data_IF_414341840780
#
_entry.id   IF_414341840780
#
_cell.length_a   1.000
_cell.length_b   1.000
_cell.length_c   1.000
_cell.angle_alpha   90.00
_cell.angle_beta   90.00
_cell.angle_gamma   90.00
#
_symmetry.space_group_name_H-M   'P 1'
#
loop_
_entity.id
_entity.type
_entity.pdbx_description
1 polymer ?
#
# COMPACT_ATOMS: atom_id res chain seq x y z
N UNK A 1 -10.30 0.16 -31.30
CA UNK A 1 -9.26 1.17 -30.35
C UNK A 1 -8.92 -0.16 -28.77
N UNK A 2 -7.54 -0.50 -29.49
CA UNK A 2 -7.01 -1.05 -27.91
C UNK A 2 -6.93 -0.37 -26.84
N UNK A 3 -7.99 -0.72 -25.84
CA UNK A 3 -8.32 0.26 -24.92
C UNK A 3 -7.02 -0.62 -23.38
N UNK A 4 -6.52 0.12 -22.81
CA UNK A 4 -5.11 0.09 -22.18
C UNK A 4 -5.88 -0.12 -21.21
N UNK A 5 -5.76 -1.21 -19.89
CA UNK A 5 -6.20 -1.15 -18.84
C UNK A 5 -5.31 0.01 -18.01
N UNK A 6 -6.68 0.85 -17.03
CA UNK A 6 -5.84 1.78 -16.12
C UNK A 6 -5.06 0.70 -14.98
N UNK A 7 -3.89 1.27 -14.71
CA UNK A 7 -2.84 0.71 -13.93
C UNK A 7 -2.80 1.24 -12.36
N UNK A 8 -3.48 0.24 -11.60
CA UNK A 8 -3.82 0.71 -10.31
C UNK A 8 -2.65 0.74 -9.27
N UNK A 9 -2.02 1.20 -8.84
CA UNK A 9 -0.85 0.76 -7.91
C UNK A 9 -1.77 1.04 -6.22
N UNK A 10 -1.71 -0.38 -5.73
CA UNK A 10 -2.07 -1.03 -4.43
C UNK A 10 -0.85 -0.65 -3.40
N UNK A 11 -0.57 -0.03 -3.01
CA UNK A 11 0.97 0.45 -1.94
C UNK A 11 0.35 0.18 -0.56
N UNK A 12 1.05 -1.10 0.23
CA UNK A 12 0.79 -1.69 1.24
C UNK A 12 1.53 -1.45 2.00
N UNK A 13 1.20 -1.47 3.75
CA UNK A 13 1.84 -1.66 5.04
C UNK A 13 1.01 -2.45 5.40
N UNK A 14 1.33 -3.82 6.31
CA UNK A 14 0.84 -4.67 7.01
C UNK A 14 1.78 -5.35 8.39
N UNK A 15 1.59 -5.33 9.38
CA UNK A 15 2.45 -5.73 10.64
C UNK A 15 1.91 -7.49 10.39
N UNK A 16 0.84 -7.79 10.91
CA UNK A 16 0.26 -8.88 11.20
C UNK A 16 -0.37 -9.64 10.00
N UNK A 17 -0.70 -9.07 9.15
CA UNK A 17 -1.44 -9.52 7.89
C UNK A 17 -2.88 -8.81 7.32
N UNK A 18 -3.62 -8.33 8.21
CA UNK A 18 -4.76 -7.77 8.52
C UNK A 18 -5.01 -7.30 7.37
N UNK A 19 -4.22 -5.71 6.94
CA UNK A 19 -4.11 -5.09 5.88
C UNK A 19 -3.62 -5.75 4.07
N UNK A 20 -2.43 -7.00 4.46
CA UNK A 20 -2.29 -7.98 3.28
C UNK A 20 -3.34 -8.47 2.82
N UNK A 21 -4.04 -8.54 3.61
CA UNK A 21 -5.59 -9.48 3.02
C UNK A 21 -6.42 -8.52 2.63
N UNK A 22 -6.87 -7.17 3.14
CA UNK A 22 -7.09 -6.59 2.71
C UNK A 22 -6.54 -6.26 0.44
N UNK A 23 -5.33 -5.56 1.08
CA UNK A 23 -4.95 -5.47 -0.29
C UNK A 23 -4.88 -6.28 -1.15
N UNK A 24 -5.15 -7.83 -0.88
CA UNK A 24 -5.10 -8.81 -2.06
C UNK A 24 -6.47 -8.67 -2.40
N UNK A 25 -7.67 -8.55 -1.48
CA UNK A 25 -9.08 -8.39 -1.90
C UNK A 25 -9.25 -6.96 -2.72
N UNK A 26 -8.41 -5.64 -2.48
CA UNK A 26 -8.52 -5.06 -3.35
C UNK A 26 -7.68 -5.24 -5.02
N UNK A 27 -6.63 -6.02 -4.76
CA UNK A 27 -5.95 -6.83 -6.54
C UNK A 27 -7.38 -7.22 -6.93
N UNK A 28 -8.16 -8.19 -6.51
CA UNK A 28 -9.19 -8.84 -6.85
C UNK A 28 -10.07 -7.73 -7.20
N UNK A 29 -11.10 -7.02 -6.67
CA UNK A 29 -12.11 -5.77 -7.64
C UNK A 29 -11.18 -5.47 -8.43
N UNK A 30 -10.18 -4.91 -8.83
CA UNK A 30 -9.61 -3.84 -9.80
C UNK A 30 -8.92 -4.67 -10.67
N UNK A 31 -8.96 -5.61 -10.64
CA UNK A 31 -9.03 -7.03 -11.97
C UNK A 31 -10.37 -7.30 -12.77
N UNK A 32 -11.47 -7.41 -11.35
CA UNK A 32 -12.78 -7.76 -11.51
C UNK A 32 -12.89 -6.28 -12.52
N UNK A 33 -13.01 -5.00 -11.85
CA UNK A 33 -13.10 -3.64 -12.73
C UNK A 33 -12.87 -3.59 -13.87
N UNK A 34 -11.92 -4.36 -14.53
CA UNK A 34 -11.35 -3.96 -15.96
C UNK A 34 -9.65 -3.12 -15.56
N UNK A 35 -9.46 -3.45 -14.54
CA UNK A 35 -8.25 -2.68 -14.25
C UNK A 35 -7.41 -3.55 -14.13
N UNK A 36 -5.73 -2.92 -14.27
CA UNK A 36 -4.60 -3.75 -14.02
C UNK A 36 -4.04 -3.33 -12.49
N UNK A 37 -4.32 -4.50 -11.47
CA UNK A 37 -3.72 -4.13 -9.97
C UNK A 37 -2.39 -4.28 -10.28
N UNK A 38 -1.49 -3.38 -9.25
CA UNK A 38 0.14 -3.51 -9.64
C UNK A 38 0.07 -3.66 -7.88
N UNK A 39 0.59 -4.48 -7.16
CA UNK A 39 0.49 -4.54 -5.91
C UNK A 39 1.99 -4.79 -5.35
N UNK A 40 2.18 -3.96 -4.09
CA UNK A 40 3.80 -3.07 -3.68
C UNK A 40 3.37 -3.22 -2.14
N UNK A 41 4.65 -3.86 -1.60
CA UNK A 41 4.88 -3.91 -0.18
C UNK A 41 5.86 -2.56 0.57
N UNK A 42 5.53 -1.27 1.05
CA UNK A 42 6.28 -0.66 1.55
C UNK A 42 7.68 -1.40 2.45
N UNK A 43 8.29 -0.92 2.48
CA UNK A 43 9.91 -0.95 3.44
C UNK A 43 9.60 -1.37 4.78
N UNK A 44 10.03 -2.47 5.82
CA UNK A 44 10.31 -2.43 7.22
C UNK A 44 10.91 -1.62 7.15
N UNK A 45 10.60 -1.06 8.81
CA UNK A 45 12.15 -0.23 9.16
C UNK A 45 12.19 -0.50 10.85
N UNK A 46 11.38 -1.55 11.02
CA UNK A 46 11.43 -2.38 12.19
C UNK A 46 12.45 -3.76 11.79
N UNK A 47 13.75 -3.48 12.63
CA UNK A 47 14.64 -4.87 12.28
C UNK A 47 14.02 -6.26 12.86
N UNK A 48 14.59 -7.40 11.83
CA UNK A 48 14.20 -8.47 11.98
C UNK A 48 13.86 -9.56 13.11
N UNK A 49 15.14 -9.14 14.10
CA UNK A 49 15.32 -9.53 15.39
C UNK A 49 14.38 -9.09 16.22
N UNK A 50 13.57 -8.07 16.42
CA UNK A 50 12.49 -7.44 17.22
C UNK A 50 10.96 -8.18 16.94
N UNK A 51 11.10 -8.96 15.46
CA UNK A 51 9.69 -9.63 15.08
C UNK A 51 9.43 -10.35 16.28
N UNK A 52 8.04 -10.70 16.65
CA UNK A 52 7.31 -11.96 17.12
C UNK A 52 6.92 -13.07 16.37
N UNK A 53 6.58 -14.13 16.38
CA UNK A 53 6.26 -15.31 15.99
C UNK A 53 5.31 -15.07 14.51
N UNK A 54 4.23 -14.18 15.35
CA UNK A 54 3.16 -13.73 14.28
C UNK A 54 3.62 -12.78 13.21
N UNK A 55 4.59 -11.47 13.67
CA UNK A 55 4.57 -10.86 12.17
C UNK A 55 5.59 -11.84 11.60
N UNK A 56 6.72 -12.76 12.03
CA UNK A 56 7.48 -13.75 11.04
C UNK A 56 6.73 -14.20 10.09
N UNK A 57 5.37 -14.94 10.87
CA UNK A 57 4.34 -15.53 9.35
C UNK A 57 4.04 -14.56 8.68
N UNK A 58 3.59 -13.64 9.38
CA UNK A 58 2.62 -12.33 8.11
C UNK A 58 3.88 -11.84 7.27
N UNK A 59 5.47 -11.62 7.09
CA UNK A 59 6.16 -11.56 6.94
C UNK A 59 6.56 -12.36 5.58
N UNK A 60 6.56 -13.79 6.02
CA UNK A 60 6.86 -14.83 5.26
C UNK A 60 5.72 -15.11 4.06
N UNK A 61 4.36 -14.67 4.21
CA UNK A 61 3.65 -15.18 3.54
C UNK A 61 3.01 -13.94 2.54
N UNK A 62 4.25 -13.03 2.40
CA UNK A 62 3.77 -12.02 1.49
C UNK A 62 5.44 -11.60 0.62
N UNK A 63 6.46 -12.48 1.01
CA UNK A 63 8.11 -12.31 0.56
C UNK A 63 8.10 -12.33 -0.72
N UNK A 64 7.08 -12.51 -1.63
CA UNK A 64 7.47 -12.83 -3.20
C UNK A 64 6.52 -11.55 -3.68
N UNK A 65 6.33 -10.39 -2.77
CA UNK A 65 5.66 -9.54 -3.24
C UNK A 65 6.77 -8.23 -2.97
N UNK A 66 6.98 -7.64 -4.52
CA UNK A 66 7.98 -6.49 -4.53
C UNK A 66 7.62 -5.30 -3.37
N UNK A 67 8.98 -4.69 -2.75
CA UNK A 67 9.02 -3.54 -2.07
C UNK A 67 8.70 -2.30 -3.09
N UNK A 68 7.95 -1.25 -2.65
CA UNK A 68 7.34 -0.27 -3.43
C UNK A 68 8.91 0.48 -3.52
N UNK A 69 9.13 1.11 -4.92
CA UNK A 69 10.27 2.28 -5.25
C UNK A 69 9.15 3.72 -5.37
N UNK A 70 9.33 4.70 -3.92
CA UNK A 70 8.83 5.87 -3.93
C UNK A 70 8.99 6.58 -5.43
N UNK A 71 10.37 6.38 -5.68
CA UNK A 71 10.84 7.03 -6.79
C UNK A 71 10.09 7.01 -8.25
N UNK A 72 9.88 5.05 -9.10
CA UNK A 72 9.06 4.89 -9.70
C UNK A 72 8.03 4.09 -9.50
N UNK A 73 7.53 3.46 -9.10
CA UNK A 73 6.11 2.86 -8.58
C UNK A 73 5.20 3.74 -8.57
N UNK A 74 5.31 5.18 -8.23
CA UNK A 74 4.10 6.40 -8.88
C UNK A 74 4.14 6.64 -9.98
N UNK A 75 4.79 6.67 -11.08
CA UNK A 75 4.92 6.81 -12.72
C UNK A 75 3.85 6.04 -13.39
N UNK A 76 3.07 6.52 -14.23
CA UNK A 76 2.79 5.97 -15.24
C UNK A 76 1.52 5.05 -14.55
N UNK A 77 0.80 5.33 -13.15
CA UNK A 77 -0.12 4.68 -12.74
C UNK A 77 -1.37 5.26 -13.36
N UNK A 78 -2.77 4.75 -13.07
CA UNK A 78 -3.93 5.96 -13.50
C UNK A 78 -4.45 5.60 -12.60
N UNK A 79 -4.28 5.30 -11.05
CA UNK A 79 -5.19 5.07 -9.76
C UNK A 79 -3.96 4.70 -8.46
N UNK A 80 -4.54 4.81 -7.47
CA UNK A 80 -3.81 4.74 -6.14
C UNK A 80 -4.51 3.86 -5.18
N UNK A 81 -4.62 3.28 -4.46
CA UNK A 81 -5.23 2.53 -3.28
C UNK A 81 -3.74 2.34 -2.29
N UNK A 82 -3.93 3.06 -1.31
CA UNK A 82 -2.75 3.05 -0.02
C UNK A 82 -3.42 2.31 1.11
N UNK A 83 -2.95 1.50 1.59
CA UNK A 83 -3.62 0.31 2.95
C UNK A 83 -2.51 0.62 4.27
N UNK A 84 -2.88 1.08 4.56
CA UNK A 84 -2.20 0.83 6.04
C UNK A 84 -3.10 0.42 7.31
N UNK A 85 -2.33 -0.13 8.48
CA UNK A 85 -3.35 -0.08 9.77
C UNK A 85 -2.74 1.68 10.63
N UNK A 86 -3.95 1.35 11.43
CA UNK A 86 -3.92 2.67 12.13
C UNK A 86 -2.43 2.95 12.87
N UNK A 87 -2.15 3.93 13.71
CA UNK A 87 -1.14 4.07 14.91
C UNK A 87 -1.68 5.39 15.37
N UNK A 88 -2.48 5.56 16.58
CA UNK A 88 -2.64 6.45 16.78
C UNK A 88 -3.72 7.51 15.83
N UNK A 89 -4.66 6.73 14.98
CA UNK A 89 -5.65 7.69 13.99
C UNK A 89 -4.63 8.13 13.26
N UNK A 90 -3.46 7.92 12.73
CA UNK A 90 -2.35 8.03 11.94
C UNK A 90 -2.25 6.52 10.50
N UNK A 91 -1.48 7.06 9.60
CA UNK A 91 -0.59 5.93 8.74
C UNK A 91 0.37 5.85 9.93
N UNK A 92 0.75 4.62 9.22
CA UNK A 92 2.57 3.77 9.91
C UNK A 92 3.71 4.68 9.82
N UNK A 93 4.54 5.17 10.30
CA UNK A 93 5.64 5.35 9.94
C UNK A 93 6.36 4.60 9.20
N UNK A 94 6.39 3.59 8.52
CA UNK A 94 6.68 2.90 7.33
C UNK A 94 6.11 3.46 6.49
N UNK A 95 4.38 3.78 6.16
CA UNK A 95 3.84 4.54 4.94
C UNK A 95 3.81 6.17 4.99
N UNK A 96 4.30 6.50 5.97
CA UNK A 96 5.00 7.91 6.04
C UNK A 96 6.14 8.27 5.40
N UNK A 97 7.20 7.40 6.12
CA UNK A 97 8.68 7.37 5.26
C UNK A 97 8.47 7.06 4.00
N UNK A 98 7.83 6.33 3.44
CA UNK A 98 7.45 5.97 1.81
C UNK A 98 6.82 6.96 1.04
N UNK A 99 6.18 8.18 1.65
CA UNK A 99 5.21 9.53 0.77
C UNK A 99 6.95 10.41 1.49
N UNK A 100 7.50 10.55 2.34
CA UNK A 100 8.57 11.59 2.63
C UNK A 100 9.43 11.18 1.45
N UNK A 101 9.46 9.85 0.67
CA UNK A 101 10.80 10.00 -0.13
C UNK A 101 10.07 10.11 -1.46
N UNK A 102 8.63 10.24 -1.74
CA UNK A 102 8.10 10.47 -3.03
C UNK A 102 8.56 12.41 -3.40
N UNK A 103 8.90 13.25 -2.73
CA UNK A 103 9.14 14.95 -3.13
C UNK A 103 9.76 15.24 -4.35
N UNK A 104 9.76 14.35 -5.05
CA UNK A 104 10.15 14.71 -7.00
C UNK A 104 8.80 14.43 -7.83
N UNK A 105 8.25 13.24 -7.22
CA UNK A 105 7.07 13.04 -7.75
C UNK A 105 5.65 14.05 -7.33
N UNK A 106 6.05 14.76 -6.24
CA UNK A 106 5.60 15.91 -5.57
C UNK A 106 5.42 17.21 -6.63
N UNK A 107 6.75 17.57 -7.10
CA UNK A 107 6.98 18.24 -7.66
C UNK A 107 6.84 18.35 -9.32
N UNK A 108 7.06 16.95 -9.69
CA UNK A 108 6.39 16.77 -11.09
C UNK A 108 4.98 16.79 -11.36
N UNK A 109 4.03 16.59 -10.74
CA UNK A 109 2.32 16.69 -10.15
C UNK A 109 2.12 15.40 -10.68
N UNK A 110 2.96 14.43 -10.46
CA UNK A 110 2.84 12.79 -10.79
C UNK A 110 1.22 12.15 -10.66
N UNK A 111 1.00 12.99 -9.06
CA UNK A 111 -0.19 12.30 -8.81
C UNK A 111 -1.74 13.20 -8.91
N UNK A 112 -1.52 14.44 -9.89
CA UNK A 112 -2.75 15.29 -10.13
C UNK A 112 -3.66 14.41 -10.97
N UNK A 113 -4.93 14.80 -10.81
CA UNK A 113 -6.15 14.00 -11.26
C UNK A 113 -5.94 12.69 -11.11
N UNK A 114 -5.31 11.79 -10.54
CA UNK A 114 -5.35 10.37 -10.14
C UNK A 114 -6.31 10.35 -9.12
N UNK A 115 -7.50 9.37 -9.48
CA UNK A 115 -7.73 8.86 -8.20
C UNK A 115 -7.56 7.84 -7.55
N UNK A 116 -7.37 8.22 -6.14
CA UNK A 116 -7.29 7.50 -4.84
C UNK A 116 -7.79 6.97 -3.81
N UNK A 117 -7.85 5.75 -3.44
CA UNK A 117 -8.60 5.00 -2.30
C UNK A 117 -7.65 4.83 -1.12
N UNK A 118 -8.63 4.77 0.17
CA UNK A 118 -7.39 4.45 1.44
C UNK A 118 -8.35 2.81 2.03
N UNK A 119 -7.36 2.47 2.92
CA UNK A 119 -7.93 1.30 3.40
C UNK A 119 -7.02 1.31 4.74
N UNK A 120 -7.74 1.06 6.06
CA UNK A 120 -7.08 1.20 7.19
C UNK A 120 -7.85 -0.07 7.95
N UNK A 121 -7.15 -0.24 9.13
CA UNK A 121 -7.16 -1.36 9.67
C UNK A 121 -7.20 -1.25 11.48
N UNK A 122 -8.07 -1.16 12.38
CA UNK A 122 -8.08 -0.62 14.04
C UNK A 122 -8.14 -1.53 14.03
N UNK A 123 -7.34 -2.00 15.62
CA UNK A 123 -7.72 -3.08 16.64
C UNK A 123 -9.64 -3.09 17.12
N UNK A 124 -9.70 -1.46 17.80
CA UNK A 124 -11.37 -1.07 18.08
C UNK A 124 -11.63 -0.51 17.00
N UNK A 125 -13.19 -1.11 17.15
CA UNK A 125 -13.85 -0.19 16.11
C UNK A 125 -14.11 1.53 16.04
N UNK A 126 -13.69 2.08 16.98
CA UNK A 126 -13.29 3.78 17.09
C UNK A 126 -12.23 3.93 17.38
N UNK A 127 -11.15 2.84 16.96
CA UNK A 127 -9.72 3.01 17.23
C UNK A 127 -8.88 3.91 16.04
N UNK A 128 -9.50 4.98 15.76
CA UNK A 128 -8.90 6.08 14.43
C UNK A 128 -8.61 5.24 13.18
N UNK A 129 -10.07 5.00 12.53
CA UNK A 129 -10.35 4.49 11.50
C UNK A 129 -11.55 4.91 10.67
N UNK A 130 -12.24 5.69 11.19
CA UNK A 130 -13.42 6.87 11.17
C UNK A 130 -12.52 8.18 10.73
#
# INVERSE_FOLDING_TARGET
MNQTKPKILIVFYSMYGHIFKMANAAVEGVNEGSGQAILKQVAELIPEEQWDENVRKAKEARKDIPVASPQEDLKGIDGLIVATPTRFGNMTSQMRNFWDQTGGAWMDGTLIGKPAAVISSSNNQHGGQD
#
